data_IF_733699365008
#
_entry.id   IF_733699365008
#
_cell.length_a   1.000
_cell.length_b   1.000
_cell.length_c   1.000
_cell.angle_alpha   90.00
_cell.angle_beta   90.00
_cell.angle_gamma   90.00
#
_symmetry.space_group_name_H-M   'P 1'
#
loop_
_entity.id
_entity.type
_entity.pdbx_description
1 polymer ?
#
# COMPACT_ATOMS: atom_id res chain seq x y z
N UNK A 1 -6.46 13.45 -0.16
CA UNK A 1 -5.95 13.27 1.28
C UNK A 1 -6.82 14.02 1.83
N UNK A 2 -7.17 13.53 3.08
CA UNK A 2 -8.90 13.78 4.06
C UNK A 2 -8.17 15.24 4.93
N UNK A 3 -8.91 16.11 4.88
CA UNK A 3 -8.67 17.48 5.59
C UNK A 3 -9.02 17.31 7.44
N UNK A 4 -8.45 17.44 8.63
CA UNK A 4 -9.00 18.28 9.62
C UNK A 4 -8.55 19.59 9.71
N UNK A 5 -9.86 20.25 10.39
CA UNK A 5 -9.60 21.94 10.64
C UNK A 5 -10.14 22.24 12.13
N UNK A 6 -8.89 22.88 13.01
CA UNK A 6 -9.27 23.27 13.97
C UNK A 6 -10.06 24.51 14.22
N UNK A 7 -11.02 24.37 14.75
CA UNK A 7 -11.86 26.04 14.44
C UNK A 7 -11.46 27.21 15.72
N UNK A 8 -10.97 26.58 16.78
CA UNK A 8 -10.32 27.02 18.07
C UNK A 8 -11.36 28.67 18.23
N UNK A 9 -10.52 29.83 17.71
CA UNK A 9 -11.31 31.09 18.12
C UNK A 9 -12.45 31.33 16.83
N UNK A 10 -11.91 30.30 15.45
CA UNK A 10 -12.73 31.19 14.19
C UNK A 10 -14.07 30.66 14.05
N UNK A 11 -14.88 31.37 13.52
CA UNK A 11 -16.00 30.86 13.54
C UNK A 11 -16.18 29.92 12.37
N UNK A 12 -16.67 27.96 12.38
CA UNK A 12 -16.83 27.51 11.72
C UNK A 12 -17.09 27.38 9.92
N UNK A 13 -17.98 28.10 9.49
CA UNK A 13 -18.18 28.35 8.50
C UNK A 13 -16.95 29.00 7.48
N UNK A 14 -15.38 29.42 8.07
CA UNK A 14 -14.65 29.92 7.06
C UNK A 14 -13.59 28.34 6.96
N UNK A 15 -14.22 27.21 8.01
CA UNK A 15 -14.05 25.82 7.65
C UNK A 15 -14.77 25.12 7.13
N UNK A 16 -15.13 25.77 5.84
CA UNK A 16 -15.87 24.71 5.31
C UNK A 16 -15.29 23.83 4.12
N UNK A 17 -14.01 24.07 3.76
CA UNK A 17 -13.46 23.13 2.82
C UNK A 17 -12.62 21.87 3.38
N UNK A 18 -12.62 22.10 5.17
CA UNK A 18 -12.37 20.62 5.63
C UNK A 18 -13.31 19.70 5.84
N UNK A 19 -12.88 18.28 5.44
CA UNK A 19 -13.70 16.97 5.80
C UNK A 19 -14.00 16.65 7.16
N UNK A 20 -13.49 17.33 8.22
CA UNK A 20 -13.76 17.61 9.33
C UNK A 20 -13.33 18.78 10.35
N UNK A 21 -14.29 19.21 11.04
CA UNK A 21 -13.99 20.46 11.83
C UNK A 21 -14.63 20.83 13.24
N UNK A 22 -13.44 20.08 13.94
CA UNK A 22 -13.46 20.69 15.80
C UNK A 22 -13.32 21.65 16.37
N UNK A 23 -13.86 21.97 17.45
CA UNK A 23 -13.28 23.46 18.07
C UNK A 23 -12.02 23.24 18.91
N UNK A 24 -11.58 21.82 19.31
CA UNK A 24 -10.62 21.74 19.73
C UNK A 24 -10.04 20.56 19.42
N UNK A 25 -9.08 20.46 19.35
CA UNK A 25 -7.42 19.23 19.62
C UNK A 25 -8.06 17.62 20.49
N UNK A 26 -8.32 17.79 21.58
CA UNK A 26 -8.86 17.28 22.40
C UNK A 26 -10.67 16.60 21.97
N UNK A 27 -11.12 17.17 21.11
CA UNK A 27 -12.86 16.63 20.51
C UNK A 27 -12.70 15.47 19.59
N UNK A 28 -11.37 15.51 19.02
CA UNK A 28 -10.79 14.70 17.97
C UNK A 28 -10.55 13.38 18.23
N UNK A 29 -11.64 11.90 17.94
CA UNK A 29 -11.24 10.90 18.90
C UNK A 29 -10.64 10.00 17.23
N UNK A 30 -9.96 8.61 17.92
CA UNK A 30 -9.60 7.66 16.84
C UNK A 30 -10.35 7.08 16.01
N UNK A 31 -11.83 7.21 16.64
CA UNK A 31 -12.99 6.74 15.60
C UNK A 31 -12.88 7.77 14.74
N UNK A 32 -13.18 8.90 14.89
CA UNK A 32 -13.19 10.37 13.55
C UNK A 32 -12.36 10.16 12.96
N UNK A 33 -10.84 9.47 12.87
CA UNK A 33 -9.35 9.59 11.89
C UNK A 33 -9.93 8.14 11.14
N UNK A 34 -10.06 6.90 11.98
CA UNK A 34 -10.51 5.70 11.60
C UNK A 34 -11.84 6.13 10.42
N UNK A 35 -12.75 6.80 10.44
CA UNK A 35 -14.07 7.39 9.66
C UNK A 35 -13.00 8.00 7.93
N UNK A 36 -12.84 9.12 8.82
CA UNK A 36 -11.94 10.13 7.76
C UNK A 36 -11.04 9.07 6.60
N UNK A 37 -10.33 8.02 7.12
CA UNK A 37 -9.22 7.59 6.70
C UNK A 37 -10.08 6.56 5.63
N UNK A 38 -11.02 5.92 5.85
CA UNK A 38 -12.00 5.00 5.11
C UNK A 38 -11.02 3.57 5.30
N UNK A 39 -10.44 3.50 6.31
CA UNK A 39 -9.29 2.09 6.41
C UNK A 39 -10.20 0.70 6.91
N UNK A 40 -11.28 0.78 7.19
CA UNK A 40 -12.42 -0.25 7.23
C UNK A 40 -13.07 -0.61 6.28
N UNK A 41 -12.27 -0.37 5.07
CA UNK A 41 -13.09 -0.90 3.52
C UNK A 41 -12.22 -2.40 3.50
N UNK A 42 -12.69 -2.93 2.76
CA UNK A 42 -12.46 -4.57 3.36
C UNK A 42 -11.06 -4.77 2.61
N UNK A 43 -10.91 -3.91 1.75
CA UNK A 43 -10.07 -3.56 0.70
C UNK A 43 -8.32 -3.83 0.89
N UNK A 44 -8.21 -3.81 2.28
CA UNK A 44 -6.99 -4.08 2.70
C UNK A 44 -6.94 -5.44 3.35
N UNK A 45 -8.04 -6.09 3.00
CA UNK A 45 -7.77 -7.74 3.48
C UNK A 45 -7.91 -8.67 2.03
N UNK A 46 -7.25 -8.46 1.00
CA UNK A 46 -6.82 -8.85 0.08
C UNK A 46 -5.51 -9.25 0.12
N UNK A 47 -4.80 -10.00 1.11
CA UNK A 47 -3.61 -10.45 0.92
C UNK A 47 -3.29 -10.06 -0.92
N UNK A 48 -1.89 -9.62 -1.09
CA UNK A 48 -0.85 -9.78 -2.29
C UNK A 48 -0.94 -11.28 -2.46
N UNK A 49 -1.89 -11.62 -3.94
CA UNK A 49 -2.08 -13.07 -4.35
C UNK A 49 -0.36 -13.50 -4.38
N UNK A 50 0.47 -14.36 -3.82
CA UNK A 50 1.98 -14.61 -3.41
C UNK A 50 2.44 -14.83 -5.79
N UNK A 51 2.92 -13.73 -6.05
CA UNK A 51 3.64 -14.41 -7.41
C UNK A 51 4.25 -15.66 -7.45
N UNK A 52 4.03 -16.65 -7.40
CA UNK A 52 4.80 -17.78 -8.10
C UNK A 52 5.87 -17.67 -9.01
N UNK A 53 7.40 -17.45 -8.47
CA UNK A 53 8.66 -17.79 -9.48
C UNK A 53 8.31 -19.05 -9.90
N UNK A 54 7.86 -19.77 -10.65
CA UNK A 54 8.02 -21.41 -11.46
C UNK A 54 9.84 -21.03 -11.35
N UNK A 55 10.28 -22.08 -10.55
CA UNK A 55 11.21 -22.80 -10.75
C UNK A 55 11.91 -23.47 -12.03
N UNK A 56 12.39 -22.57 -12.60
CA UNK A 56 12.99 -23.58 -14.02
C UNK A 56 13.42 -24.60 -13.50
N UNK A 57 12.98 -25.95 -13.81
CA UNK A 57 13.54 -27.28 -13.86
C UNK A 57 14.96 -27.20 -14.52
N UNK A 58 15.95 -27.05 -13.29
CA UNK A 58 17.31 -26.75 -14.31
C UNK A 58 17.45 -28.43 -15.01
N UNK A 59 17.25 -28.31 -16.01
CA UNK A 59 17.59 -29.23 -17.67
C UNK A 59 18.95 -29.44 -17.42
N UNK A 60 19.44 -30.88 -17.36
CA UNK A 60 21.22 -30.87 -17.23
C UNK A 60 21.96 -29.60 -18.36
N UNK A 61 23.00 -29.12 -18.01
CA UNK A 61 23.88 -28.97 -19.17
C UNK A 61 23.62 -29.53 -20.11
N UNK A 62 23.34 -29.46 -21.17
CA UNK A 62 23.98 -30.47 -22.63
C UNK A 62 25.09 -30.32 -22.90
N UNK A 63 25.63 -32.13 -22.14
CA UNK A 63 27.20 -31.99 -22.17
C UNK A 63 27.43 -32.45 -23.71
N UNK A 64 26.97 -31.59 -24.96
CA UNK A 64 27.66 -31.96 -26.22
C UNK A 64 29.06 -31.28 -26.48
N UNK A 65 29.66 -31.16 -25.62
CA UNK A 65 31.60 -30.73 -26.02
C UNK A 65 31.59 -31.75 -27.12
N UNK A 66 32.29 -31.03 -28.30
CA UNK A 66 33.30 -31.25 -29.38
C UNK A 66 33.74 -32.98 -29.48
N UNK A 67 33.30 -33.54 -30.27
CA UNK A 67 34.14 -34.25 -30.27
C UNK A 67 35.64 -34.59 -31.21
N UNK A 68 36.18 -34.91 -30.15
CA UNK A 68 38.35 -35.61 -30.36
C UNK A 68 39.13 -34.22 -31.27
N UNK A 69 40.18 -33.95 -30.15
CA UNK A 69 41.31 -33.32 -31.36
C UNK A 69 41.36 -34.96 -32.67
N UNK A 70 41.72 -34.17 -33.77
CA UNK A 70 42.60 -34.41 -34.76
C UNK A 70 43.75 -34.78 -34.56
N UNK A 71 44.31 -35.98 -33.67
CA UNK A 71 45.47 -36.65 -34.05
C UNK A 71 46.11 -36.68 -35.66
N UNK A 72 46.95 -35.73 -36.01
CA UNK A 72 48.16 -35.78 -36.87
C UNK A 72 48.64 -34.34 -37.86
#
# INVERSE_FOLDING_TARGET
MKCVAVASKHPVYELGAADLVVKRLDELSIVDLKNLADIDSPEFGMEPEPEMEEEEDEAPPSTAVGVDDIFL
#
